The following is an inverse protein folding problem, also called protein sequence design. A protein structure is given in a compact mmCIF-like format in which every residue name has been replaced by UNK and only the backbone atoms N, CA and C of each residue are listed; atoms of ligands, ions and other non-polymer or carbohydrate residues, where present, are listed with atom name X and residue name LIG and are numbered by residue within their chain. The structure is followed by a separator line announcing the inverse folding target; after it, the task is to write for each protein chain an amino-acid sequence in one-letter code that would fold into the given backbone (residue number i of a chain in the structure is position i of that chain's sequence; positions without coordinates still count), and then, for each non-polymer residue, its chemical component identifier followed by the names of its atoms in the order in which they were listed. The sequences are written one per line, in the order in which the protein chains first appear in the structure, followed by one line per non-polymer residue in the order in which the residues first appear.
data_IF_421140677740
#
_entry.id   IF_421140677740
#
_cell.length_a   1.000
_cell.length_b   1.000
_cell.length_c   1.000
_cell.angle_alpha   90.00
_cell.angle_beta   90.00
_cell.angle_gamma   90.00
#
_symmetry.space_group_name_H-M   'P 1'
#
loop_
_entity.id
_entity.type
_entity.pdbx_description
1 polymer ?
#
# COMPACT_ATOMS: atom_id res chain seq x y z
N UNK A 1 16.54 -28.04 7.14
CA UNK A 1 17.67 -27.87 7.95
C UNK A 1 17.77 -26.22 8.41
N UNK A 2 17.58 -25.71 9.22
CA UNK A 2 17.66 -24.48 9.62
C UNK A 2 19.25 -24.17 10.12
N UNK A 3 20.75 -23.81 9.33
CA UNK A 3 21.91 -23.76 9.36
C UNK A 3 22.52 -23.36 10.45
N UNK A 4 22.04 -22.89 11.11
CA UNK A 4 22.54 -22.23 12.45
C UNK A 4 21.45 -22.86 14.02
N UNK A 5 20.36 -23.67 13.45
CA UNK A 5 19.41 -24.12 14.18
C UNK A 5 18.34 -23.38 14.78
N UNK A 6 18.32 -21.71 14.58
CA UNK A 6 17.43 -21.06 14.72
C UNK A 6 16.14 -20.97 13.88
N UNK A 7 14.70 -21.19 14.54
CA UNK A 7 13.54 -21.43 13.64
C UNK A 7 13.04 -20.13 14.02
N UNK A 8 11.92 -19.36 13.46
CA UNK A 8 11.40 -18.21 13.61
C UNK A 8 10.29 -17.99 13.05
N UNK A 9 8.96 -17.50 13.22
CA UNK A 9 7.71 -17.25 12.56
C UNK A 9 8.05 -16.35 11.40
N UNK A 10 7.02 -16.17 10.17
CA UNK A 10 7.54 -15.47 8.88
C UNK A 10 6.83 -14.25 9.13
N UNK A 11 6.74 -13.73 10.45
CA UNK A 11 5.98 -12.31 10.39
C UNK A 11 7.08 -11.17 11.04
N UNK A 12 6.89 -9.72 10.84
CA UNK A 12 7.65 -8.95 10.81
C UNK A 12 7.81 -9.00 12.08
N UNK A 13 6.73 -9.21 12.92
CA UNK A 13 6.69 -9.07 14.27
C UNK A 13 7.69 -10.04 15.30
N UNK A 14 7.46 -11.44 14.65
CA UNK A 14 8.57 -12.36 14.96
C UNK A 14 9.59 -12.01 14.36
N UNK A 15 10.28 -12.01 13.84
CA UNK A 15 11.55 -11.04 12.81
C UNK A 15 12.35 -10.25 14.48
N UNK A 16 11.29 -8.90 14.34
CA UNK A 16 11.89 -8.16 15.27
C UNK A 16 12.43 -8.43 16.59
N UNK A 17 11.13 -9.76 16.65
CA UNK A 17 11.80 -10.24 18.40
C UNK A 17 13.33 -10.62 18.60
N UNK A 18 13.19 -11.30 17.50
CA UNK A 18 14.95 -12.40 17.15
C UNK A 18 15.82 -11.70 16.97
N UNK A 19 15.38 -10.52 16.59
CA UNK A 19 16.47 -9.48 15.94
C UNK A 19 16.95 -8.29 17.54
N UNK A 20 15.99 -8.38 17.93
CA UNK A 20 15.71 -7.34 19.84
C UNK A 20 16.79 -8.44 20.55
N UNK A 21 16.94 -9.97 20.46
CA UNK A 21 17.70 -10.72 20.91
C UNK A 21 18.91 -11.30 20.17
N UNK A 22 19.48 -10.96 19.22
CA UNK A 22 20.40 -11.35 18.47
C UNK A 22 21.99 -11.83 19.40
N UNK A 23 22.03 -10.71 20.25
CA UNK A 23 23.41 -11.45 21.06
C UNK A 23 23.06 -12.35 21.34
N UNK A 24 21.73 -12.52 22.39
CA UNK A 24 21.74 -13.84 23.25
C UNK A 24 21.86 -15.46 22.04
N UNK A 25 21.68 -14.95 21.00
CA UNK A 25 22.27 -16.17 19.89
C UNK A 25 23.72 -16.74 19.79
N UNK A 26 23.93 -17.08 21.19
CA UNK A 26 25.13 -17.53 21.06
C UNK A 26 25.96 -18.68 19.87
N UNK A 27 25.11 -19.26 19.05
CA UNK A 27 24.90 -20.22 17.75
C UNK A 27 25.94 -19.57 16.85
N UNK A 28 25.37 -17.84 16.40
CA UNK A 28 25.23 -17.00 15.18
C UNK A 28 27.05 -16.57 15.41
N UNK A 29 28.27 -16.77 14.55
CA UNK A 29 29.33 -15.91 14.30
C UNK A 29 29.00 -14.66 14.63
N UNK A 30 30.33 -14.19 15.31
CA UNK A 30 29.82 -12.41 15.41
C UNK A 30 29.87 -11.41 13.94
N UNK A 31 30.86 -12.48 12.69
CA UNK A 31 30.98 -11.33 11.63
C UNK A 31 29.54 -11.72 11.04
N UNK A 32 28.43 -12.75 11.13
CA UNK A 32 27.04 -12.65 10.46
C UNK A 32 26.23 -12.02 11.49
N UNK A 33 26.26 -11.65 12.49
CA UNK A 33 25.24 -11.03 13.67
C UNK A 33 25.87 -9.20 12.65
N UNK A 34 27.09 -8.84 12.85
CA UNK A 34 27.15 -7.72 12.36
C UNK A 34 26.45 -7.71 10.80
N UNK A 35 26.19 -8.21 10.10
CA UNK A 35 25.93 -8.17 8.36
C UNK A 35 24.35 -8.14 9.09
N UNK A 36 23.53 -9.30 9.33
CA UNK A 36 22.56 -8.91 10.24
C UNK A 36 21.77 -7.56 10.59
N UNK A 37 23.09 -6.98 11.53
CA UNK A 37 22.69 -5.42 12.21
C UNK A 37 22.54 -4.70 11.15
N UNK A 38 23.61 -4.53 10.46
CA UNK A 38 23.69 -3.64 8.57
C UNK A 38 22.38 -3.88 8.24
N UNK A 39 21.62 -5.11 8.08
CA UNK A 39 20.53 -5.11 7.63
C UNK A 39 19.28 -4.59 8.56
N UNK A 40 19.07 -4.96 9.48
CA UNK A 40 18.28 -4.58 10.45
C UNK A 40 18.50 -2.83 10.43
N UNK A 41 19.31 -2.30 10.48
CA UNK A 41 19.48 -0.43 10.66
C UNK A 41 19.31 -0.10 9.20
N UNK A 42 19.40 -0.36 7.76
CA UNK A 42 18.91 -0.29 6.73
C UNK A 42 17.10 -0.68 6.28
N UNK A 43 16.55 -1.65 7.05
CA UNK A 43 15.15 -1.81 7.23
C UNK A 43 14.73 -0.51 7.95
N UNK A 44 15.09 -0.23 9.28
CA UNK A 44 14.24 0.89 9.92
C UNK A 44 14.78 1.86 9.53
N UNK A 45 15.93 2.18 8.50
CA UNK A 45 16.21 3.98 7.91
C UNK A 45 14.79 3.50 6.89
N UNK A 46 14.29 2.25 6.04
CA UNK A 46 13.53 2.43 5.11
C UNK A 46 12.08 2.41 5.61
N UNK A 47 11.94 2.21 6.56
CA UNK A 47 10.49 1.93 7.66
C UNK A 47 10.11 3.45 8.02
N UNK A 48 11.67 4.24 8.54
CA UNK A 48 11.34 5.41 8.87
C UNK A 48 10.65 6.39 7.86
N UNK A 49 11.52 5.89 6.65
CA UNK A 49 10.90 7.04 5.31
C UNK A 49 9.56 6.40 5.11
N UNK A 50 9.53 5.58 4.99
CA UNK A 50 7.90 5.30 4.75
C UNK A 50 6.85 5.93 5.00
N UNK A 51 7.36 5.79 6.79
CA UNK A 51 6.20 6.67 7.65
C UNK A 51 6.10 7.86 7.88
N UNK A 52 7.42 8.56 7.19
CA UNK A 52 7.47 9.83 6.92
C UNK A 52 6.76 9.83 5.64
N UNK A 53 6.40 9.57 4.37
CA UNK A 53 5.44 9.30 3.17
C UNK A 53 4.08 9.56 3.47
N UNK A 54 4.02 8.17 4.57
CA UNK A 54 2.74 8.33 4.80
C UNK A 54 2.13 9.51 6.03
N UNK A 55 2.32 10.00 6.26
CA UNK A 55 2.43 11.39 7.49
C UNK A 55 2.24 12.49 6.28
N UNK A 56 3.02 12.55 5.21
CA UNK A 56 2.83 13.68 4.52
C UNK A 56 1.32 13.62 3.59
N UNK A 57 1.27 12.23 3.26
CA UNK A 57 -0.22 12.30 2.57
C UNK A 57 -1.43 12.36 3.36
N UNK A 58 -1.06 11.97 4.68
CA UNK A 58 -2.87 12.11 5.59
C UNK A 58 -2.58 14.07 6.24
N UNK A 59 -1.52 14.72 5.83
CA UNK A 59 -1.57 16.24 6.09
C UNK A 59 -1.78 16.52 4.83
N UNK A 60 -1.54 16.42 3.65
CA UNK A 60 -2.22 16.97 2.71
C UNK A 60 -3.66 16.56 2.39
N UNK A 61 -4.22 15.29 2.56
CA UNK A 61 -5.15 14.65 2.73
C UNK A 61 -6.26 15.23 3.48
N UNK A 62 -5.56 15.57 4.68
CA UNK A 62 -6.08 16.75 5.92
C UNK A 62 -6.58 18.42 5.45
N UNK A 63 -6.16 18.66 4.15
CA UNK A 63 -5.66 20.23 4.60
C UNK A 63 -6.63 20.35 2.80
N UNK A 64 -6.94 19.34 2.32
CA UNK A 64 -7.95 19.31 1.06
C UNK A 64 -8.84 19.04 1.27
N UNK A 65 -10.10 19.65 1.17
CA UNK A 65 -11.74 19.40 1.82
C UNK A 65 -12.17 18.38 0.36
N UNK A 66 -11.73 18.16 -0.94
CA UNK A 66 -12.33 17.10 -1.86
C UNK A 66 -11.06 15.78 -0.96
N UNK A 67 -10.19 15.85 -0.12
CA UNK A 67 -10.11 14.67 0.10
C UNK A 67 -10.71 14.34 1.36
N UNK A 68 -11.21 15.38 2.04
CA UNK A 68 -12.14 14.85 3.54
C UNK A 68 -13.31 14.59 3.11
N UNK A 69 -13.69 15.11 1.87
CA UNK A 69 -14.96 14.80 1.68
C UNK A 69 -15.49 13.11 1.34
N UNK A 70 -14.17 12.89 0.22
CA UNK A 70 -14.19 11.24 -0.14
C UNK A 70 -13.77 10.19 0.69
N UNK A 71 -12.83 10.70 1.60
CA UNK A 71 -12.86 10.07 3.01
C UNK A 71 -14.33 9.76 3.65
N UNK A 72 -15.34 10.43 3.57
CA UNK A 72 -16.91 9.72 4.00
C UNK A 72 -17.37 8.99 3.72
N UNK A 73 -16.99 8.18 2.34
CA UNK A 73 -17.34 7.36 2.22
C UNK A 73 -16.41 5.91 2.57
N UNK A 74 -17.05 4.94 2.49
CA UNK A 74 -16.77 3.97 3.69
C UNK A 74 -16.20 3.22 2.57
N UNK A 75 -14.95 2.68 3.60
CA UNK A 75 -13.57 2.10 2.12
C UNK A 75 -12.59 2.85 1.80
N UNK A 76 -12.94 4.23 2.22
CA UNK A 76 -11.63 5.39 1.38
C UNK A 76 -10.97 6.15 2.36
N UNK A 77 -9.85 5.67 2.92
CA UNK A 77 -8.88 6.25 3.36
C UNK A 77 -8.03 7.75 2.54
N UNK A 78 -7.32 8.42 3.33
CA UNK A 78 -6.57 9.35 3.19
C UNK A 78 -5.49 9.04 1.86
N UNK A 79 -4.73 8.09 1.89
CA UNK A 79 -4.01 7.57 0.57
C UNK A 79 -4.98 7.35 -0.23
N UNK A 80 -5.87 7.16 -0.57
CA UNK A 80 -6.89 6.48 -1.50
C UNK A 80 -7.44 7.90 -2.25
N UNK A 81 -8.34 8.81 -1.10
CA UNK A 81 -8.70 9.91 -1.51
C UNK A 81 -7.68 10.59 -2.00
N UNK A 82 -6.46 10.98 -1.58
CA UNK A 82 -5.15 11.71 -1.76
C UNK A 82 -4.98 11.39 -3.40
N UNK A 83 -5.11 9.92 -3.97
CA UNK A 83 -4.31 9.38 -5.02
C UNK A 83 -5.60 9.42 -6.17
N UNK A 84 -6.81 9.29 -5.44
CA UNK A 84 -8.34 9.91 -6.63
C UNK A 84 -8.05 11.66 -6.87
N UNK A 85 -7.71 12.31 -5.87
CA UNK A 85 -7.70 13.80 -6.32
C UNK A 85 -6.49 13.92 -7.19
N UNK A 86 -4.95 13.56 -6.79
CA UNK A 86 -3.99 13.60 -7.73
C UNK A 86 -4.38 12.84 -9.14
N UNK A 87 -4.73 11.72 -9.13
CA UNK A 87 -5.13 11.24 -10.47
C UNK A 87 -6.41 11.99 -11.09
N UNK A 88 -7.30 12.11 -10.62
CA UNK A 88 -8.39 12.99 -11.34
C UNK A 88 -8.40 14.60 -12.15
N UNK A 89 -7.28 14.99 -11.14
CA UNK A 89 -7.39 17.33 -11.75
C UNK A 89 -8.39 17.45 -11.47
N UNK A 90 -8.99 17.72 -13.08
CA UNK A 90 -10.35 18.18 -12.29
C UNK A 90 -11.83 17.42 -12.97
N UNK A 91 -12.57 16.83 -11.65
CA UNK A 91 -13.94 16.02 -11.77
C UNK A 91 -14.68 16.72 -12.67
N UNK A 92 -15.20 18.03 -13.17
CA UNK A 92 -15.70 18.75 -13.96
C UNK A 92 -15.49 18.27 -15.57
N UNK A 93 -14.17 17.63 -15.61
CA UNK A 93 -13.70 16.93 -17.06
C UNK A 93 -14.86 15.76 -17.53
N UNK A 94 -15.65 15.30 -16.68
CA UNK A 94 -16.16 14.15 -16.47
C UNK A 94 -17.98 14.72 -16.91
N UNK A 95 -18.90 14.26 -17.66
CA UNK A 95 -20.11 14.67 -17.80
C UNK A 95 -20.65 14.76 -16.90
N UNK A 96 -20.86 13.09 -16.32
CA UNK A 96 -21.57 13.20 -14.82
C UNK A 96 -20.67 11.45 -14.33
N UNK A 97 -21.35 11.67 -12.89
CA UNK A 97 -20.28 10.25 -12.14
C UNK A 97 -20.73 9.09 -12.52
N UNK A 98 -21.42 8.45 -13.77
CA UNK A 98 -21.62 7.04 -14.28
C UNK A 98 -20.14 7.11 -15.60
N UNK A 99 -19.98 8.26 -16.08
CA UNK A 99 -18.49 8.42 -16.79
C UNK A 99 -17.39 8.39 -16.23
N UNK A 100 -17.32 8.98 -14.70
CA UNK A 100 -16.41 8.62 -14.27
C UNK A 100 -15.79 6.96 -13.44
N UNK A 101 -17.41 6.61 -13.08
CA UNK A 101 -17.36 5.20 -12.61
C UNK A 101 -16.87 4.47 -13.61
N UNK A 102 -17.05 4.85 -14.98
CA UNK A 102 -16.62 3.67 -15.79
C UNK A 102 -15.18 3.75 -16.57
N UNK A 103 -14.62 5.03 -16.01
CA UNK A 103 -13.06 5.62 -16.30
C UNK A 103 -12.42 4.71 -15.05
N UNK A 104 -13.32 4.58 -13.85
CA UNK A 104 -12.36 3.95 -12.86
C UNK A 104 -12.72 2.24 -13.55
N UNK A 105 -13.41 2.38 -14.08
CA UNK A 105 -13.64 0.32 -14.40
C UNK A 105 -14.57 -0.43 -13.55
N UNK A 106 -15.35 0.44 -12.24
CA UNK A 106 -16.26 0.26 -11.87
C UNK A 106 -17.67 -0.38 -12.44
N UNK A 107 -17.85 -0.12 -13.85
CA UNK A 107 -19.09 -1.22 -14.28
C UNK A 107 -18.47 -1.90 -15.13
N UNK A 108 -19.36 -3.06 -15.46
CA UNK A 108 -18.99 -4.14 -16.63
C UNK A 108 -18.77 -3.26 -17.51
N UNK A 109 -17.41 -3.82 -18.18
CA UNK A 109 -17.11 -3.61 -19.48
C UNK A 109 -18.67 -4.30 -20.72
N UNK A 110 -18.17 -3.29 -21.59
CA UNK A 110 -19.15 -3.65 -23.07
C UNK A 110 -18.70 -4.15 -24.16
N UNK A 111 -18.54 -5.35 -24.42
CA UNK A 111 -18.35 -5.56 -26.18
C UNK A 111 -19.34 -5.36 -26.81
N UNK A 112 -19.54 -4.73 -28.22
CA UNK A 112 -20.64 -5.09 -29.05
C UNK A 112 -20.23 -4.95 -30.67
N UNK A 113 -20.67 -5.86 -31.19
CA UNK A 113 -20.55 -6.36 -32.66
C UNK A 113 -21.09 -6.61 -33.05
N UNK A 114 -21.62 -6.54 -34.47
CA UNK A 114 -23.21 -6.80 -35.34
C UNK A 114 -24.48 -7.13 -34.61
N UNK A 115 -24.82 -6.39 -33.74
CA UNK A 115 -25.77 -6.34 -33.15
C UNK A 115 -26.26 -6.75 -31.85
N UNK A 116 -24.73 -7.80 -31.32
CA UNK A 116 -24.94 -8.69 -30.08
C UNK A 116 -24.56 -7.83 -29.66
N UNK A 117 -24.63 -7.88 -28.34
CA UNK A 117 -23.86 -7.07 -26.89
C UNK A 117 -23.97 -7.84 -25.52
N UNK A 118 -22.10 -8.43 -25.16
CA UNK A 118 -21.80 -8.66 -24.11
C UNK A 118 -21.17 -8.22 -23.22
N UNK A 119 -21.71 -8.38 -21.90
CA UNK A 119 -21.27 -7.59 -20.40
C UNK A 119 -20.30 -8.50 -20.44
N UNK A 120 -18.69 -7.88 -19.81
CA UNK A 120 -17.66 -8.36 -19.48
C UNK A 120 -17.77 -7.86 -17.91
N UNK A 121 -16.44 -8.50 -17.20
CA UNK A 121 -16.03 -8.36 -15.86
C UNK A 121 -15.87 -6.75 -15.47
N UNK A 122 -16.35 -6.57 -13.68
CA UNK A 122 -15.86 -5.00 -13.67
C UNK A 122 -13.99 -5.14 -13.04
N UNK A 123 -13.40 -4.11 -13.86
CA UNK A 123 -11.98 -4.38 -13.47
C UNK A 123 -11.67 -3.76 -12.40
N UNK A 124 -12.23 -3.01 -12.24
CA UNK A 124 -11.77 -2.11 -10.78
C UNK A 124 -10.28 -1.32 -11.27
N UNK A 125 -10.22 -0.27 -11.84
CA UNK A 125 -8.89 -0.41 -12.58
C UNK A 125 -8.24 0.90 -11.20
#
# INVERSE_FOLDING_TARGET
MAEFGIVMGKSDKALRRVLADLDAHTALPAQFKALIRSVDAHWTQVRTAFDACDARIESHARDDERCVRLRAIVGVGALTADALIASLGKAQEFRNGRQLAAWLGMVPTQHSSGGHTRLGAISCR
#
